data_IF_128096915756
#
_entry.id   IF_128096915756
#
_cell.length_a   1.000
_cell.length_b   1.000
_cell.length_c   1.000
_cell.angle_alpha   90.00
_cell.angle_beta   90.00
_cell.angle_gamma   90.00
#
_symmetry.space_group_name_H-M   'P 1'
#
loop_
_entity.id
_entity.type
_entity.pdbx_description
1 polymer ?
#
# COMPACT_ATOMS: atom_id res chain seq x y z
N UNK A 1 2.12 -15.87 5.29
CA UNK A 1 2.19 -16.34 6.63
C UNK A 1 0.58 -16.19 6.96
N UNK A 2 -0.50 -16.81 6.15
CA UNK A 2 -1.69 -16.95 6.44
C UNK A 2 -1.52 -17.41 7.89
N UNK A 3 -2.63 -16.90 8.83
CA UNK A 3 -3.09 -17.62 9.92
C UNK A 3 -1.90 -17.85 11.08
N UNK A 4 -0.81 -16.97 10.79
CA UNK A 4 0.48 -16.97 12.05
C UNK A 4 -0.09 -15.55 12.34
N UNK A 5 0.39 -15.72 13.88
CA UNK A 5 0.07 -14.67 14.90
C UNK A 5 1.82 -13.71 14.79
N UNK A 6 0.60 -12.38 14.50
CA UNK A 6 1.58 -10.87 14.13
C UNK A 6 3.03 -10.55 14.49
N UNK A 7 2.57 -10.83 16.36
CA UNK A 7 3.61 -10.40 17.50
C UNK A 7 4.57 -11.64 17.70
N UNK A 8 3.86 -13.03 17.28
CA UNK A 8 5.07 -14.43 17.09
C UNK A 8 5.86 -14.03 16.14
N UNK A 9 5.35 -13.40 15.32
CA UNK A 9 5.93 -13.47 13.64
C UNK A 9 7.07 -12.54 13.79
N UNK A 10 7.08 -11.70 14.49
CA UNK A 10 8.20 -10.50 13.92
C UNK A 10 9.06 -10.67 15.41
N UNK A 11 8.65 -11.16 16.52
CA UNK A 11 9.64 -11.67 17.49
C UNK A 11 10.49 -13.11 17.38
N UNK A 12 10.21 -13.48 16.08
CA UNK A 12 11.05 -14.71 15.64
C UNK A 12 12.25 -14.30 14.76
N UNK A 13 11.54 -12.92 14.49
CA UNK A 13 13.08 -12.38 13.09
C UNK A 13 13.84 -11.39 13.43
N UNK A 14 15.27 -11.11 13.23
CA UNK A 14 15.87 -10.22 13.12
C UNK A 14 15.50 -8.87 13.09
N UNK A 15 15.97 -7.41 14.05
CA UNK A 15 14.96 -6.64 13.43
C UNK A 15 15.80 -6.18 12.45
N UNK A 16 15.36 -6.16 11.55
CA UNK A 16 16.17 -5.17 9.90
C UNK A 16 15.61 -3.90 9.36
N UNK A 17 16.37 -3.27 8.80
CA UNK A 17 15.41 -1.85 7.97
C UNK A 17 14.76 -1.74 7.10
N UNK A 18 14.59 -3.43 6.83
CA UNK A 18 13.53 -3.51 5.90
C UNK A 18 12.41 -3.82 6.19
N UNK A 19 12.41 -3.59 7.63
CA UNK A 19 10.97 -4.43 8.37
C UNK A 19 9.88 -2.98 8.92
N UNK A 20 10.18 -2.26 7.77
CA UNK A 20 8.54 -1.59 7.51
C UNK A 20 7.44 -2.42 7.05
N UNK A 21 7.65 -3.32 6.62
CA UNK A 21 6.74 -4.55 6.24
C UNK A 21 7.15 -5.80 6.62
N UNK A 22 6.70 -6.87 6.50
CA UNK A 22 6.52 -8.38 6.95
C UNK A 22 7.91 -8.75 6.58
N UNK A 23 8.56 -8.74 5.10
CA UNK A 23 9.56 -9.44 4.85
C UNK A 23 10.33 -8.08 3.71
N UNK A 24 11.38 -8.47 3.51
CA UNK A 24 12.16 -8.03 2.26
C UNK A 24 11.32 -8.28 0.64
N UNK A 25 11.31 -7.81 -0.12
CA UNK A 25 10.17 -7.46 -1.50
C UNK A 25 10.20 -9.01 -1.96
N UNK A 26 11.57 -8.98 -2.51
CA UNK A 26 11.95 -10.61 -2.93
C UNK A 26 11.70 -11.80 -2.17
N UNK A 27 11.15 -12.13 -0.57
CA UNK A 27 11.25 -13.04 0.07
C UNK A 27 9.52 -13.69 0.01
N UNK A 28 9.34 -15.02 0.01
CA UNK A 28 8.43 -15.50 -0.62
C UNK A 28 7.74 -15.58 0.65
N UNK A 29 6.61 -16.41 0.71
CA UNK A 29 5.97 -16.53 2.15
C UNK A 29 6.27 -17.88 1.83
N UNK A 30 6.01 -18.82 3.06
CA UNK A 30 5.96 -20.67 2.54
C UNK A 30 4.70 -21.06 1.98
N UNK A 31 4.58 -21.08 0.30
CA UNK A 31 3.55 -21.61 0.00
C UNK A 31 2.63 -20.31 -0.98
N UNK A 32 3.44 -19.26 -0.83
CA UNK A 32 2.87 -18.03 -1.23
C UNK A 32 3.20 -17.01 -1.89
N UNK A 33 3.35 -16.11 -2.48
CA UNK A 33 4.14 -14.86 -3.19
C UNK A 33 4.96 -13.64 -2.54
N UNK A 34 6.03 -13.55 -2.99
CA UNK A 34 6.96 -12.79 -2.55
C UNK A 34 5.83 -11.26 -3.02
N UNK A 35 6.53 -9.73 -2.20
CA UNK A 35 6.12 -8.47 -2.80
C UNK A 35 6.09 -8.03 -3.99
N UNK A 36 7.70 -8.51 -4.78
CA UNK A 36 7.49 -8.30 -6.10
C UNK A 36 7.00 -9.57 -6.82
N UNK A 37 5.97 -10.81 -7.06
CA UNK A 37 5.35 -10.89 -7.18
C UNK A 37 4.13 -10.34 -7.64
N UNK A 38 3.41 -10.00 -5.99
CA UNK A 38 2.28 -9.21 -5.85
C UNK A 38 2.62 -7.45 -6.60
N UNK A 39 3.45 -7.12 -6.72
CA UNK A 39 4.05 -5.82 -7.73
C UNK A 39 3.41 -6.27 -9.21
N UNK A 40 3.89 -7.39 -9.38
CA UNK A 40 3.96 -7.43 -11.01
C UNK A 40 2.53 -7.59 -11.58
N UNK A 41 1.60 -8.69 -10.94
CA UNK A 41 0.34 -9.13 -10.99
C UNK A 41 -0.58 -8.18 -10.44
N UNK A 42 -0.12 -6.45 -9.83
CA UNK A 42 -0.91 -5.46 -9.29
C UNK A 42 -0.69 -5.13 -10.98
N UNK A 43 -0.07 -4.44 -11.15
CA UNK A 43 0.67 -3.86 -12.24
C UNK A 43 0.10 -4.39 -13.67
N UNK A 44 0.07 -5.63 -13.82
CA UNK A 44 -0.45 -6.31 -15.16
C UNK A 44 -2.21 -6.20 -14.55
N UNK A 45 -2.42 -6.29 -13.84
CA UNK A 45 -4.24 -5.57 -13.27
C UNK A 45 -4.52 -4.32 -13.75
N UNK A 46 -3.68 -3.43 -13.22
CA UNK A 46 -3.74 -1.75 -13.44
C UNK A 46 -4.09 -1.55 -14.92
N UNK A 47 -2.74 -2.02 -15.34
CA UNK A 47 -2.77 -1.99 -17.05
C UNK A 47 -3.79 -2.32 -17.98
N UNK A 48 -4.47 -3.49 -17.79
CA UNK A 48 -5.24 -4.16 -17.90
C UNK A 48 -6.77 -3.71 -17.93
N UNK A 49 -7.30 -3.01 -16.83
CA UNK A 49 -8.42 -2.43 -16.15
C UNK A 49 -8.05 -0.88 -16.81
N UNK A 50 -6.89 -0.07 -16.85
CA UNK A 50 -6.82 1.21 -17.62
C UNK A 50 -7.48 0.79 -19.24
N UNK A 51 -7.38 0.03 -20.13
CA UNK A 51 -7.19 -0.44 -21.17
C UNK A 51 -8.62 -0.43 -21.41
N UNK A 52 -9.19 -1.25 -20.58
CA UNK A 52 -10.59 -1.31 -20.73
C UNK A 52 -11.86 -0.48 -20.51
N UNK A 53 -11.35 0.39 -19.47
CA UNK A 53 -12.12 1.39 -18.89
C UNK A 53 -11.62 2.76 -19.35
N UNK A 54 -10.81 3.06 -19.89
CA UNK A 54 -10.30 4.65 -20.76
C UNK A 54 -11.08 5.64 -20.62
N UNK A 55 -10.53 6.68 -19.88
CA UNK A 55 -11.28 8.06 -19.99
C UNK A 55 -12.13 7.84 -18.61
N UNK A 56 -12.38 6.95 -17.99
CA UNK A 56 -13.88 6.94 -16.83
C UNK A 56 -12.89 6.43 -15.46
N UNK A 57 -14.06 6.63 -14.34
CA UNK A 57 -13.37 6.82 -13.03
C UNK A 57 -13.07 5.26 -12.63
N UNK A 58 -12.75 4.88 -11.77
CA UNK A 58 -12.54 3.23 -11.82
C UNK A 58 -12.38 3.26 -9.37
N UNK A 59 -13.22 2.87 -8.97
CA UNK A 59 -13.47 2.54 -7.73
C UNK A 59 -12.64 1.46 -7.38
N UNK A 60 -11.65 0.78 -6.88
CA UNK A 60 -11.32 -0.27 -6.78
C UNK A 60 -11.17 -0.63 -5.02
N UNK A 61 -11.65 -1.60 -4.79
CA UNK A 61 -11.91 -2.30 -3.13
C UNK A 61 -10.41 -3.25 -3.18
N UNK A 62 -9.36 -2.73 -2.78
CA UNK A 62 -8.30 -4.20 -2.29
C UNK A 62 -7.39 -3.65 -1.08
N UNK A 63 -6.42 -4.30 -0.78
CA UNK A 63 -5.70 -4.64 0.75
C UNK A 63 -4.32 -3.65 0.61
N UNK A 64 -3.41 -3.77 1.78
CA UNK A 64 -2.67 -2.24 2.04
C UNK A 64 -1.34 -3.02 0.56
N UNK A 65 -1.34 -4.21 0.52
CA UNK A 65 -0.50 -4.73 -0.51
C UNK A 65 -0.39 -4.07 -1.72
N UNK A 66 -1.79 -4.46 -2.20
CA UNK A 66 -1.86 -4.44 -3.79
C UNK A 66 -1.79 -2.59 -3.80
N UNK A 67 -2.12 -1.69 -3.09
CA UNK A 67 -2.62 -0.55 -2.79
C UNK A 67 -0.71 0.19 -2.92
N UNK A 68 -0.06 -0.52 -2.14
CA UNK A 68 1.26 0.23 -1.72
C UNK A 68 2.36 -0.44 -3.16
N UNK A 69 1.67 -1.27 -3.90
CA UNK A 69 2.21 -1.80 -4.85
C UNK A 69 1.62 -0.34 -6.10
N UNK A 70 0.30 0.10 -6.39
CA UNK A 70 0.16 0.26 -7.30
C UNK A 70 0.63 2.00 -7.26
N UNK A 71 0.83 2.52 -5.85
CA UNK A 71 1.58 3.86 -5.71
C UNK A 71 3.32 3.62 -6.26
N UNK A 72 3.79 2.54 -6.01
CA UNK A 72 4.68 2.32 -6.17
C UNK A 72 5.19 2.45 -8.13
N UNK A 73 4.41 1.94 -8.53
CA UNK A 73 3.95 2.10 -9.74
C UNK A 73 3.21 3.15 -10.47
N UNK A 74 3.17 3.94 -10.16
CA UNK A 74 2.42 5.13 -10.16
C UNK A 74 3.33 6.19 -10.49
N UNK A 75 4.52 5.98 -9.10
CA UNK A 75 5.43 6.82 -9.55
C UNK A 75 6.77 6.60 -9.95
N UNK A 76 6.66 5.04 -10.66
CA UNK A 76 7.63 4.86 -11.17
C UNK A 76 9.20 4.29 -10.11
N UNK A 77 8.68 3.77 -9.23
CA UNK A 77 9.48 3.21 -7.82
C UNK A 77 9.65 1.90 -8.22
N UNK A 78 10.95 1.33 -7.79
CA UNK A 78 10.91 0.22 -7.38
C UNK A 78 10.27 -0.75 -6.25
N UNK A 79 8.91 -2.17 -6.65
CA UNK A 79 8.36 -2.42 -5.88
C UNK A 79 8.25 -2.19 -4.23
N UNK A 80 9.86 -2.33 -3.67
CA UNK A 80 10.11 -2.23 -2.30
C UNK A 80 9.98 -0.75 -1.73
N UNK A 81 10.19 0.26 -2.59
CA UNK A 81 9.40 1.20 -2.23
C UNK A 81 8.53 1.67 -1.48
N UNK A 82 7.44 0.97 -2.19
CA UNK A 82 5.86 0.84 -1.88
C UNK A 82 5.95 0.96 -0.35
N UNK A 83 6.50 0.11 0.52
CA UNK A 83 6.41 0.00 2.22
C UNK A 83 6.69 1.20 2.74
N UNK A 84 6.94 2.27 2.28
CA UNK A 84 7.12 3.63 2.96
C UNK A 84 5.91 4.12 2.97
N UNK A 85 4.90 3.60 2.40
CA UNK A 85 3.81 4.25 2.53
C UNK A 85 2.59 3.30 3.33
N UNK A 86 1.62 4.00 4.61
CA UNK A 86 1.17 4.07 5.53
C UNK A 86 -0.41 3.93 4.44
N UNK A 87 -0.97 2.41 4.66
CA UNK A 87 -2.34 2.60 3.77
C UNK A 87 -2.95 1.78 5.41
N UNK A 88 -3.96 2.72 5.67
CA UNK A 88 -5.17 2.51 7.05
C UNK A 88 -6.31 2.12 6.46
N UNK A 89 -6.92 0.82 7.04
CA UNK A 89 -8.33 0.57 7.09
C UNK A 89 -9.24 1.34 6.36
N UNK A 90 -9.85 1.20 5.16
CA UNK A 90 -10.87 2.21 4.27
C UNK A 90 -10.52 3.63 3.92
N UNK A 91 -9.07 3.36 3.97
CA UNK A 91 -8.49 4.73 3.44
C UNK A 91 -8.86 5.20 2.16
N UNK A 92 -8.43 6.33 1.53
CA UNK A 92 -8.94 6.36 0.07
C UNK A 92 -7.27 6.91 -0.25
N UNK A 93 -6.96 6.26 -1.20
CA UNK A 93 -5.83 6.60 -2.12
C UNK A 93 -6.22 6.80 -3.76
N UNK A 94 -5.97 7.37 -3.95
CA UNK A 94 -6.28 8.69 -5.47
C UNK A 94 -5.10 8.31 -6.67
N UNK A 95 -5.04 7.88 -7.70
CA UNK A 95 -4.17 7.81 -8.78
C UNK A 95 -4.39 8.22 -9.81
N UNK A 96 -4.23 9.11 -10.86
CA UNK A 96 -4.76 9.69 -12.19
C UNK A 96 -4.02 9.07 -13.13
N UNK A 97 -4.49 8.22 -14.01
CA UNK A 97 -3.87 8.25 -15.28
C UNK A 97 -4.21 9.04 -16.30
N UNK A 98 -3.12 9.81 -16.96
CA UNK A 98 -3.18 10.40 -18.06
C UNK A 98 -3.16 9.86 -19.25
N UNK A 99 -3.20 10.22 -20.19
CA UNK A 99 -2.84 9.55 -21.80
C UNK A 99 -3.37 10.45 -22.76
N UNK A 100 -2.60 11.11 -23.29
CA UNK A 100 -3.16 12.07 -24.60
C UNK A 100 -1.63 11.95 -25.56
N UNK A 101 -2.32 11.78 -26.75
CA UNK A 101 -1.26 11.75 -28.09
C UNK A 101 0.12 10.90 -27.72
N UNK A 102 0.31 9.80 -27.81
CA UNK A 102 1.51 9.12 -27.34
C UNK A 102 2.22 9.34 -26.14
N UNK A 103 1.92 10.50 -25.29
CA UNK A 103 2.45 10.06 -23.77
C UNK A 103 1.35 9.52 -23.07
N UNK A 104 2.21 9.10 -21.91
CA UNK A 104 1.26 8.85 -20.72
C UNK A 104 2.09 8.96 -19.22
N UNK A 105 1.35 9.11 -18.46
CA UNK A 105 1.53 9.27 -17.24
C UNK A 105 0.95 9.38 -16.02
N UNK A 106 1.15 9.45 -14.21
CA UNK A 106 0.65 9.16 -13.50
C UNK A 106 0.47 10.59 -12.70
N UNK A 107 -0.74 10.53 -12.12
CA UNK A 107 -0.27 11.58 -10.73
C UNK A 107 -0.60 10.80 -9.87
N UNK A 108 -0.54 11.28 -8.68
CA UNK A 108 -1.14 11.17 -7.09
C UNK A 108 -1.79 12.62 -6.06
N UNK A 109 -2.75 12.67 -6.53
CA UNK A 109 -3.22 13.40 -5.97
C UNK A 109 -3.72 13.33 -4.53
N UNK A 110 -3.60 12.13 -3.64
CA UNK A 110 -3.80 11.89 -2.51
C UNK A 110 -2.92 10.38 -2.21
N UNK A 111 -2.85 10.25 -1.36
CA UNK A 111 -2.50 8.85 -0.39
C UNK A 111 -2.69 8.82 0.82
N UNK A 112 -3.45 7.71 1.18
CA UNK A 112 -4.13 7.42 2.39
C UNK A 112 -5.08 8.31 3.12
N UNK A 113 -5.94 9.47 2.28
CA UNK A 113 -7.11 10.13 3.08
C UNK A 113 -7.89 9.23 4.14
N UNK A 114 -7.77 9.68 5.15
CA UNK A 114 -8.70 8.27 6.07
C UNK A 114 -9.78 10.00 6.26
N UNK A 115 -10.95 9.71 5.68
CA UNK A 115 -12.12 10.76 5.64
C UNK A 115 -13.13 10.59 7.03
N UNK A 116 -13.01 9.85 8.02
CA UNK A 116 -13.57 9.64 9.27
C UNK A 116 -12.41 10.22 10.37
N UNK A 117 -11.21 10.23 9.97
CA UNK A 117 -10.74 11.13 11.24
C UNK A 117 -10.94 12.38 11.66
N UNK A 118 -11.78 12.93 10.92
CA UNK A 118 -12.47 14.60 11.66
C UNK A 118 -13.36 13.88 12.60
N UNK A 119 -13.81 12.92 12.79
CA UNK A 119 -15.13 12.76 13.92
C UNK A 119 -13.79 11.41 14.75
N UNK A 120 -14.23 12.21 16.14
CA UNK A 120 -14.17 11.42 17.30
C UNK A 120 -15.04 9.64 17.60
N UNK A 121 -16.00 10.17 17.04
CA UNK A 121 -16.62 8.44 16.84
C UNK A 121 -15.61 7.69 16.49
N UNK A 122 -14.15 7.56 15.72
CA UNK A 122 -13.62 6.92 14.54
C UNK A 122 -12.36 6.84 15.90
N UNK A 123 -12.27 7.04 16.65
CA UNK A 123 -10.94 7.42 17.23
C UNK A 123 -10.41 6.03 17.54
N UNK A 124 -11.19 5.06 17.93
CA UNK A 124 -11.26 3.48 17.97
C UNK A 124 -10.72 2.85 16.73
N UNK A 125 -10.51 3.13 15.44
CA UNK A 125 -10.23 3.13 14.37
C UNK A 125 -8.68 3.33 13.47
N UNK A 126 -8.29 4.29 14.55
CA UNK A 126 -6.92 5.11 14.16
C UNK A 126 -5.86 3.68 14.46
N UNK A 127 -5.08 3.75 13.49
CA UNK A 127 -4.10 2.31 13.59
C UNK A 127 -2.91 3.15 13.96
N UNK A 128 -1.94 2.77 15.44
CA UNK A 128 -1.30 3.66 15.97
C UNK A 128 -0.07 2.72 15.00
N UNK A 129 0.79 3.62 14.61
CA UNK A 129 2.23 3.64 13.83
C UNK A 129 3.64 2.79 14.58
N UNK A 130 2.92 2.18 15.44
CA UNK A 130 3.85 1.00 16.30
C UNK A 130 3.67 2.05 17.60
N UNK A 131 4.90 1.96 18.45
CA UNK A 131 5.11 2.53 19.85
C UNK A 131 5.69 3.99 19.17
N UNK A 132 4.60 4.82 19.13
CA UNK A 132 3.99 5.72 18.85
C UNK A 132 4.87 7.05 20.21
N UNK A 133 6.26 7.26 19.69
CA UNK A 133 6.91 8.37 21.23
C UNK A 133 5.64 9.47 21.76
N UNK A 134 4.99 8.83 22.29
CA UNK A 134 3.93 9.54 23.22
C UNK A 134 5.11 10.49 23.97
N UNK A 135 6.35 11.70 23.62
CA UNK A 135 6.27 12.90 24.21
C UNK A 135 4.83 13.81 23.76
N UNK A 136 3.84 13.68 24.64
CA UNK A 136 2.70 15.15 24.70
C UNK A 136 3.88 16.24 24.55
N UNK A 137 4.04 16.81 23.85
CA UNK A 137 4.09 18.17 24.39
C UNK A 137 3.64 19.27 25.12
N UNK A 138 4.20 19.48 26.54
CA UNK A 138 3.15 20.10 27.68
C UNK A 138 3.45 21.59 27.11
#
# INVERSE_FOLDING_TARGET
>A
WQGMNRAAFFAARPASIASYWFAPAHERAPGGESFNDLFDRTVAGIQRINAEHAGKDIVCVSHGGPIKAAIAHALGLEAGAGFAFTIDNCSVTRLDYLASDGHTGWRVPMINQQPWIASHAHDAMHQPSGPEVTSKLG
#
